data_IF_000193264562
#
_entry.id   IF_000193264562
#
_cell.length_a   1.000
_cell.length_b   1.000
_cell.length_c   1.000
_cell.angle_alpha   90.00
_cell.angle_beta   90.00
_cell.angle_gamma   90.00
#
_symmetry.space_group_name_H-M   'P 1'
#
loop_
_entity.id
_entity.type
_entity.pdbx_description
1 polymer ?
#
# COMPACT_ATOMS: atom_id res chain seq x y z
N UNK A 1 -20.85 -3.92 16.12
CA UNK A 1 -20.03 -2.60 16.34
C UNK A 1 -19.22 -3.12 17.94
N UNK A 2 -19.42 -4.45 18.38
CA UNK A 2 -18.65 -4.78 19.55
C UNK A 2 -16.93 -4.91 19.06
N UNK A 3 -16.58 -5.21 18.04
CA UNK A 3 -15.43 -5.44 17.55
C UNK A 3 -14.40 -3.94 17.44
N UNK A 4 -15.27 -3.08 16.67
CA UNK A 4 -14.93 -1.52 16.72
C UNK A 4 -14.31 -0.82 17.96
N UNK A 5 -15.12 -1.19 19.37
CA UNK A 5 -15.05 -0.99 20.60
C UNK A 5 -13.63 -1.69 21.01
N UNK A 6 -13.89 -2.95 21.40
CA UNK A 6 -12.44 -4.27 21.47
C UNK A 6 -11.32 -3.47 20.65
N UNK A 7 -11.08 -3.38 19.70
CA UNK A 7 -10.11 -2.27 18.64
C UNK A 7 -9.78 -1.47 19.34
N UNK A 8 -10.34 -0.15 19.67
CA UNK A 8 -10.03 0.86 20.71
C UNK A 8 -9.41 0.70 21.97
N UNK A 9 -9.79 -0.37 22.48
CA UNK A 9 -8.83 -0.55 24.20
C UNK A 9 -7.49 -1.47 23.38
N UNK A 10 -7.26 -2.22 21.87
CA UNK A 10 -6.14 -2.76 21.58
C UNK A 10 -5.30 -1.57 21.46
N UNK A 11 -5.55 -0.38 20.68
CA UNK A 11 -4.98 0.80 20.32
C UNK A 11 -4.47 1.61 21.48
N UNK A 12 -4.90 1.78 22.51
CA UNK A 12 -4.58 2.25 23.30
C UNK A 12 -3.45 1.33 24.11
N UNK A 13 -3.88 0.03 24.53
CA UNK A 13 -2.61 -0.68 25.17
C UNK A 13 -1.36 -0.44 24.61
N UNK A 14 -1.43 -0.91 22.78
CA UNK A 14 -0.38 -1.23 21.75
C UNK A 14 0.50 0.15 21.62
N UNK A 15 -0.31 1.10 21.46
CA UNK A 15 0.28 2.61 20.87
C UNK A 15 0.32 3.54 21.65
N UNK A 16 -0.67 3.63 22.60
CA UNK A 16 -0.55 4.36 23.83
C UNK A 16 -1.28 5.55 23.63
N UNK A 17 -2.21 5.46 22.15
CA UNK A 17 -3.25 6.66 22.12
C UNK A 17 -4.96 6.15 21.89
N UNK A 18 -5.11 7.13 22.12
CA UNK A 18 -7.06 7.15 22.14
C UNK A 18 -7.30 6.90 21.02
N UNK A 19 -7.87 5.87 20.21
CA UNK A 19 -8.46 5.29 19.16
C UNK A 19 -9.88 6.37 19.34
N UNK A 20 -10.52 6.93 18.13
CA UNK A 20 -11.77 7.49 18.08
C UNK A 20 -12.68 6.71 17.36
N UNK A 21 -13.65 6.29 18.17
CA UNK A 21 -14.54 5.38 17.30
C UNK A 21 -16.05 6.41 16.68
N UNK A 22 -16.59 5.92 15.16
CA UNK A 22 -17.11 7.01 14.97
C UNK A 22 -18.70 6.31 14.82
N UNK A 23 -20.03 6.33 15.44
CA UNK A 23 -20.95 5.11 14.90
C UNK A 23 -21.56 5.65 13.68
N UNK A 24 -22.23 4.80 12.93
CA UNK A 24 -23.08 5.67 11.40
C UNK A 24 -23.45 6.05 10.87
N UNK A 25 -24.05 6.85 11.87
CA UNK A 25 -25.14 8.41 12.35
C UNK A 25 -24.42 9.40 12.21
N UNK A 26 -22.81 9.26 12.45
CA UNK A 26 -21.59 10.72 12.52
C UNK A 26 -21.17 10.36 11.68
N UNK A 27 -20.98 9.50 10.34
CA UNK A 27 -20.26 9.22 9.51
C UNK A 27 -19.78 10.83 8.84
N UNK A 28 -21.16 11.03 8.06
CA UNK A 28 -21.21 12.05 7.03
C UNK A 28 -20.55 13.51 7.71
N UNK A 29 -20.31 14.28 9.45
CA UNK A 29 -19.91 14.83 10.19
C UNK A 29 -18.27 15.06 9.98
N UNK A 30 -17.75 13.41 9.69
CA UNK A 30 -16.17 13.30 9.24
C UNK A 30 -16.03 12.95 7.84
N UNK A 31 -16.64 13.78 7.15
CA UNK A 31 -16.59 13.35 5.22
C UNK A 31 -16.59 11.85 5.06
N UNK A 32 -16.96 11.11 5.74
CA UNK A 32 -17.08 9.75 4.89
C UNK A 32 -18.83 9.37 5.37
N UNK A 33 -19.38 8.67 4.48
CA UNK A 33 -20.43 7.99 3.90
C UNK A 33 -21.03 6.37 4.23
N UNK A 34 -22.19 5.70 4.12
CA UNK A 34 -22.11 4.83 3.07
C UNK A 34 -21.30 3.88 2.76
N UNK A 35 -21.43 2.61 2.35
CA UNK A 35 -21.87 1.91 2.85
C UNK A 35 -21.50 1.48 4.22
N UNK A 36 -20.35 2.33 5.05
CA UNK A 36 -20.26 2.26 6.33
C UNK A 36 -20.55 1.92 7.45
N UNK A 37 -20.37 1.13 8.59
CA UNK A 37 -21.30 0.62 9.51
C UNK A 37 -20.86 1.67 10.53
N UNK A 38 -19.58 2.55 10.45
CA UNK A 38 -18.96 3.13 11.93
C UNK A 38 -17.31 2.97 11.11
N UNK A 39 -16.87 3.74 11.77
CA UNK A 39 -15.26 3.62 11.69
C UNK A 39 -14.65 3.87 13.37
N UNK A 40 -13.06 3.46 13.19
CA UNK A 40 -12.13 4.09 14.13
C UNK A 40 -10.80 4.66 13.85
N UNK A 41 -10.82 5.50 14.24
CA UNK A 41 -9.91 6.90 13.87
C UNK A 41 -8.64 6.42 14.89
N UNK A 42 -7.77 6.18 14.36
CA UNK A 42 -6.47 6.09 15.29
C UNK A 42 -5.47 7.20 14.79
N UNK A 43 -5.06 8.05 15.72
CA UNK A 43 -4.54 9.83 16.05
C UNK A 43 -3.18 10.13 15.07
N UNK A 44 -2.57 8.83 15.04
CA UNK A 44 -1.09 8.56 14.97
C UNK A 44 -1.09 8.25 13.33
N UNK A 45 -1.77 7.78 12.36
CA UNK A 45 -1.80 7.45 11.23
C UNK A 45 -1.62 8.55 9.86
N UNK A 46 -0.67 8.68 9.07
CA UNK A 46 -0.56 9.53 8.74
C UNK A 46 -0.05 9.19 6.75
N UNK A 47 -1.10 9.97 5.36
CA UNK A 47 -1.10 9.42 4.17
C UNK A 47 0.21 10.09 4.21
N UNK A 48 1.11 9.54 3.12
CA UNK A 48 2.48 9.97 2.52
C UNK A 48 2.65 9.82 1.00
N UNK A 49 3.54 10.32 0.19
CA UNK A 49 3.94 9.79 -1.10
C UNK A 49 5.14 9.01 -0.66
N UNK A 50 4.89 7.71 -1.29
CA UNK A 50 6.01 6.58 -1.27
C UNK A 50 7.42 6.99 -1.81
N UNK A 51 7.14 7.42 -3.20
CA UNK A 51 8.27 7.78 -3.90
C UNK A 51 8.95 9.27 -3.99
N UNK A 52 7.96 10.23 -3.07
CA UNK A 52 8.62 11.43 -3.01
C UNK A 52 9.50 11.08 -1.61
N UNK A 53 8.82 10.16 -0.66
CA UNK A 53 9.91 9.82 0.56
C UNK A 53 10.65 9.34 0.08
N UNK A 54 11.15 8.19 -0.86
CA UNK A 54 11.93 7.19 -1.15
C UNK A 54 13.09 8.17 -1.79
N UNK A 55 12.54 9.74 -2.61
CA UNK A 55 13.31 10.68 -3.44
C UNK A 55 14.28 11.66 -2.17
N UNK A 56 13.58 11.83 -1.28
CA UNK A 56 13.93 12.76 -0.14
C UNK A 56 15.12 11.78 0.63
N UNK A 57 15.04 10.01 0.97
CA UNK A 57 16.00 9.71 1.64
C UNK A 57 17.01 9.23 1.07
N UNK A 58 16.73 9.18 -0.36
CA UNK A 58 17.91 8.61 -1.41
C UNK A 58 18.97 10.44 -1.71
N UNK A 59 18.65 11.56 -1.56
CA UNK A 59 19.31 12.90 -1.17
C UNK A 59 20.23 12.50 -0.07
N UNK A 60 19.33 12.24 0.76
CA UNK A 60 19.94 12.54 2.31
C UNK A 60 21.32 11.35 2.54
N UNK A 61 21.04 10.45 1.58
CA UNK A 61 21.88 9.11 2.02
C UNK A 61 23.10 9.50 0.84
N UNK A 62 23.10 9.84 -0.16
CA UNK A 62 24.06 10.43 -1.09
C UNK A 62 25.16 11.78 -0.27
N UNK A 63 23.73 12.29 0.24
CA UNK A 63 24.76 13.47 1.12
C UNK A 63 25.70 13.33 2.26
N UNK A 64 25.53 12.14 2.66
CA UNK A 64 26.08 11.29 3.81
C UNK A 64 27.13 10.59 3.45
N UNK A 65 27.10 10.55 1.68
CA UNK A 65 27.96 9.38 1.42
C UNK A 65 28.28 8.36 0.54
N UNK A 66 26.77 7.81 0.93
CA UNK A 66 26.50 6.76 0.19
C UNK A 66 27.01 6.48 -0.73
N UNK A 67 26.89 5.63 -2.18
CA UNK A 67 27.19 5.33 -3.54
C UNK A 67 26.07 4.53 -4.05
N UNK A 68 25.25 5.34 -4.45
CA UNK A 68 23.90 3.95 -5.08
C UNK A 68 24.32 4.31 -6.34
N UNK A 69 23.99 2.36 -7.23
CA UNK A 69 24.06 2.05 -7.90
C UNK A 69 22.93 1.67 -8.86
N UNK A 70 22.42 2.71 -9.80
CA UNK A 70 20.63 1.95 -10.50
C UNK A 70 21.28 1.31 -11.63
N UNK A 71 20.53 0.45 -11.76
CA UNK A 71 20.55 -0.45 -13.26
C UNK A 71 21.84 -1.45 -12.93
N UNK A 72 21.77 -1.98 -11.92
CA UNK A 72 22.98 -2.75 -11.48
C UNK A 72 22.05 -3.78 -10.64
N UNK A 73 21.58 -4.94 -11.20
CA UNK A 73 20.91 -5.95 -10.74
C UNK A 73 21.81 -6.56 -10.02
N UNK A 74 22.06 -7.29 -8.93
CA UNK A 74 22.81 -8.17 -8.14
C UNK A 74 22.23 -9.57 -8.76
N UNK A 75 23.18 -10.64 -9.60
CA UNK A 75 22.36 -11.97 -10.11
C UNK A 75 23.27 -13.01 -9.59
N UNK A 76 24.58 -12.66 -8.87
CA UNK A 76 24.63 -13.64 -7.72
C UNK A 76 25.71 -13.08 -6.39
N UNK A 77 25.84 -13.84 -5.65
CA UNK A 77 26.19 -13.32 -4.34
C UNK A 77 27.24 -15.17 -3.80
N UNK A 78 28.43 -14.61 -3.16
CA UNK A 78 29.32 -15.89 -2.87
C UNK A 78 29.76 -15.31 -1.23
N UNK A 79 30.10 -15.95 -0.59
CA UNK A 79 30.93 -15.81 0.86
C UNK A 79 32.12 -16.19 0.56
N UNK A 80 32.60 -15.31 0.64
CA UNK A 80 34.47 -16.14 1.21
C UNK A 80 34.65 -15.60 2.27
N UNK A 81 35.99 -15.20 2.00
CA UNK A 81 36.80 -14.20 3.78
C UNK A 81 35.78 -12.70 3.43
N UNK A 82 34.62 -12.43 2.87
CA UNK A 82 33.89 -11.15 2.36
C UNK A 82 33.25 -11.90 1.46
N UNK A 83 31.70 -10.90 1.69
CA UNK A 83 30.44 -10.99 0.46
C UNK A 83 30.90 -10.28 -0.98
N UNK A 84 30.71 -11.35 -1.81
CA UNK A 84 31.13 -11.22 -3.50
C UNK A 84 29.85 -11.12 -3.95
N UNK A 85 29.23 -9.74 -4.75
CA UNK A 85 28.36 -9.38 -5.49
C UNK A 85 28.95 -9.36 -7.02
N UNK A 86 27.78 -10.15 -7.94
CA UNK A 86 28.33 -9.86 -9.20
C UNK A 86 27.34 -9.28 -10.06
N UNK A 87 27.09 -7.87 -10.03
CA UNK A 87 26.23 -7.61 -11.14
C UNK A 87 26.74 -8.02 -12.35
N UNK A 88 25.94 -7.21 -13.62
CA UNK A 88 26.33 -7.60 -14.74
C UNK A 88 27.90 -6.72 -15.14
N UNK A 89 27.67 -5.78 -14.70
CA UNK A 89 29.16 -4.60 -14.74
C UNK A 89 30.36 -4.43 -13.86
N UNK A 90 30.20 -5.70 -13.17
CA UNK A 90 31.28 -5.66 -12.78
C UNK A 90 30.99 -6.75 -11.17
N UNK A 91 32.18 -6.71 -10.47
CA UNK A 91 32.17 -7.17 -9.09
C UNK A 91 32.17 -6.07 -7.44
N UNK A 92 31.59 -6.33 -6.92
CA UNK A 92 31.57 -5.74 -5.85
C UNK A 92 31.74 -6.78 -4.45
N UNK A 93 33.03 -6.10 -3.44
CA UNK A 93 32.88 -6.97 -2.49
C UNK A 93 32.47 -6.09 -1.06
N UNK A 94 32.07 -6.88 -0.10
CA UNK A 94 31.26 -6.08 1.00
C UNK A 94 31.68 -6.73 2.31
N UNK A 95 32.33 -6.52 3.48
CA UNK A 95 31.96 -7.12 4.73
C UNK A 95 30.94 -7.76 4.93
N UNK A 96 29.97 -6.83 5.54
CA UNK A 96 28.36 -6.90 5.37
C UNK A 96 27.46 -6.95 4.32
N UNK A 97 26.23 -7.59 3.85
CA UNK A 97 25.45 -7.45 3.35
C UNK A 97 23.87 -7.61 4.18
N UNK A 98 23.07 -6.56 3.62
CA UNK A 98 21.06 -6.28 3.97
C UNK A 98 20.79 -6.17 2.67
N UNK A 99 19.64 -7.15 2.81
CA UNK A 99 18.74 -7.29 1.62
C UNK A 99 17.87 -6.62 1.77
N UNK A 100 17.08 -5.69 0.94
CA UNK A 100 16.15 -4.38 1.14
C UNK A 100 15.01 -4.49 -0.54
N UNK A 101 14.98 -5.65 -0.64
CA UNK A 101 14.28 -6.02 -1.81
C UNK A 101 12.54 -6.47 -1.97
N UNK A 102 12.07 -6.38 -0.33
CA UNK A 102 10.44 -7.01 -0.25
C UNK A 102 10.64 -8.51 -1.38
N UNK A 103 9.24 -8.69 -1.63
CA UNK A 103 8.87 -9.55 -2.72
C UNK A 103 9.51 -9.24 -4.20
N UNK A 104 10.18 -8.65 -4.56
CA UNK A 104 11.26 -8.80 -5.57
C UNK A 104 12.66 -9.56 -5.64
N UNK A 105 12.82 -10.99 -4.82
CA UNK A 105 13.97 -11.42 -4.80
C UNK A 105 13.63 -11.71 -5.65
N UNK A 106 14.93 -12.91 -5.91
CA UNK A 106 15.80 -13.67 -6.16
C UNK A 106 15.72 -14.92 -5.23
N UNK A 107 14.53 -15.96 -5.64
CA UNK A 107 14.46 -17.15 -4.71
C UNK A 107 15.45 -17.45 -4.04
N UNK A 108 17.10 -17.70 -4.80
CA UNK A 108 18.07 -18.77 -4.44
C UNK A 108 19.36 -17.47 -4.34
N UNK A 109 18.41 -16.42 -3.95
CA UNK A 109 19.94 -15.41 -3.76
C UNK A 109 19.72 -14.52 -2.39
N UNK A 110 19.87 -15.12 -1.07
CA UNK A 110 20.59 -15.82 -0.77
C UNK A 110 19.97 -17.39 -0.72
N UNK A 111 20.42 -18.41 -1.29
CA UNK A 111 19.57 -19.82 -1.11
C UNK A 111 19.36 -20.27 -0.06
N UNK A 112 18.94 -19.75 1.20
CA UNK A 112 18.64 -19.75 2.45
C UNK A 112 17.09 -19.30 2.79
N UNK A 113 16.90 -18.00 1.46
CA UNK A 113 15.50 -17.66 1.48
C UNK A 113 14.18 -18.57 0.61
N UNK A 114 15.39 -19.54 0.18
CA UNK A 114 14.86 -20.31 -0.53
C UNK A 114 13.20 -20.94 -0.31
N UNK A 115 11.97 -20.45 -0.76
CA UNK A 115 10.92 -21.10 -0.61
C UNK A 115 10.50 -20.64 1.16
N UNK A 116 11.08 -19.32 1.62
CA UNK A 116 10.19 -18.97 3.12
C UNK A 116 9.83 -17.23 3.04
N UNK A 117 9.19 -16.97 1.63
CA UNK A 117 8.67 -16.00 1.11
C UNK A 117 7.71 -15.81 -0.22
N UNK A 118 6.13 -15.61 0.15
CA UNK A 118 5.69 -15.87 -0.62
C UNK A 118 5.09 -14.29 -1.32
N UNK A 119 6.14 -13.89 -2.56
CA UNK A 119 4.78 -12.65 -3.21
C UNK A 119 3.82 -12.43 -3.83
N UNK A 120 2.64 -11.53 -2.83
CA UNK A 120 1.37 -11.39 -3.00
C UNK A 120 0.93 -10.22 -3.56
N UNK A 121 0.50 -10.31 -4.77
CA UNK A 121 0.41 -8.71 -5.61
C UNK A 121 -0.92 -8.33 -4.49
N UNK A 122 -0.38 -6.57 -4.92
CA UNK A 122 -1.82 -5.87 -4.53
C UNK A 122 -2.19 -5.48 -5.78
N UNK A 123 -3.60 -5.20 -5.79
CA UNK A 123 -4.32 -4.75 -7.09
C UNK A 123 -4.66 -3.48 -6.71
N UNK A 124 -4.54 -2.67 -7.65
CA UNK A 124 -4.81 -0.75 -7.65
C UNK A 124 -5.68 -0.42 -8.45
N UNK A 125 -6.36 0.90 -7.97
CA UNK A 125 -7.11 1.22 -9.18
C UNK A 125 -7.08 2.86 -8.92
N UNK A 126 -6.74 3.77 -9.81
CA UNK A 126 -7.12 4.97 -9.53
C UNK A 126 -7.73 6.11 -10.38
N UNK A 127 -8.66 6.72 -9.75
CA UNK A 127 -9.91 7.75 -11.07
C UNK A 127 -9.24 8.68 -11.25
N UNK A 128 -10.04 9.45 -12.01
CA UNK A 128 -9.43 10.69 -13.06
C UNK A 128 -9.82 11.57 -11.47
N UNK A 129 -9.17 12.94 -11.36
CA UNK A 129 -9.81 13.71 -10.20
C UNK A 129 -10.86 13.93 -10.20
N UNK A 130 -11.79 13.69 -8.79
CA UNK A 130 -12.97 13.75 -8.75
C UNK A 130 -13.03 15.32 -8.39
N UNK A 131 -14.34 16.14 -8.82
CA UNK A 131 -14.81 17.28 -8.24
C UNK A 131 -15.38 17.71 -7.36
N UNK A 132 -15.59 18.42 -6.39
CA UNK A 132 -16.29 18.64 -5.28
C UNK A 132 -17.54 18.26 -5.25
N UNK A 133 -18.15 18.81 -6.22
CA UNK A 133 -19.68 17.82 -6.62
C UNK A 133 -19.56 16.69 -6.61
N UNK A 134 -18.52 15.37 -7.16
CA UNK A 134 -18.77 14.17 -7.19
C UNK A 134 -18.29 13.77 -6.21
N UNK A 135 -17.24 14.22 -5.21
CA UNK A 135 -16.95 14.18 -3.69
C UNK A 135 -18.13 14.19 -3.09
N UNK A 136 -18.83 15.29 -3.15
CA UNK A 136 -19.69 15.63 -2.24
C UNK A 136 -21.54 14.43 -2.28
N UNK A 137 -21.44 13.88 -3.61
CA UNK A 137 -22.60 13.29 -4.43
C UNK A 137 -22.13 11.57 -3.49
N UNK A 138 -20.64 11.19 -3.67
CA UNK A 138 -20.39 10.18 -2.91
C UNK A 138 -20.80 10.48 -0.94
N UNK A 139 -20.24 11.29 -0.69
CA UNK A 139 -19.90 12.28 0.29
C UNK A 139 -18.97 11.88 1.02
N UNK A 140 -17.32 11.41 0.23
CA UNK A 140 -16.13 11.25 0.71
C UNK A 140 -15.31 12.46 0.60
N UNK A 141 -15.09 12.90 1.28
CA UNK A 141 -14.21 14.26 1.29
C UNK A 141 -13.07 14.38 2.22
N UNK A 142 -12.54 12.95 3.11
CA UNK A 142 -11.78 12.71 3.79
C UNK A 142 -10.58 12.40 3.37
N UNK A 143 -9.60 12.99 3.66
CA UNK A 143 -8.08 12.97 3.03
C UNK A 143 -7.16 11.44 4.08
N UNK A 144 -8.09 11.54 5.03
CA UNK A 144 -7.41 10.10 6.03
C UNK A 144 -7.33 8.87 5.57
N UNK A 145 -6.34 8.39 5.61
CA UNK A 145 -5.72 6.85 5.16
C UNK A 145 -7.19 6.13 6.00
N UNK A 146 -8.07 5.46 4.79
CA UNK A 146 -8.93 4.65 5.08
C UNK A 146 -9.20 2.96 4.53
N UNK A 147 -9.19 1.85 5.64
CA UNK A 147 -9.23 0.97 5.29
C UNK A 147 -10.51 0.22 5.84
N UNK A 148 -10.96 -1.21 5.30
CA UNK A 148 -12.24 -1.70 5.36
C UNK A 148 -11.60 -2.86 6.36
N UNK A 149 -12.71 -3.53 7.14
CA UNK A 149 -12.38 -4.81 8.14
C UNK A 149 -12.67 -6.01 7.27
N UNK A 150 -12.69 -5.97 6.13
CA UNK A 150 -12.80 -7.37 5.70
C UNK A 150 -11.35 -8.29 5.58
N UNK A 151 -11.29 -9.67 5.95
CA UNK A 151 -10.43 -10.32 5.55
C UNK A 151 -9.10 -10.28 4.15
N UNK A 152 -10.18 -9.91 3.34
CA UNK A 152 -9.32 -9.42 2.11
C UNK A 152 -9.41 -7.90 2.29
N UNK A 153 -8.70 -6.97 2.66
CA UNK A 153 -9.27 -5.67 2.91
C UNK A 153 -8.94 -4.79 1.71
N UNK A 154 -9.94 -3.43 1.83
CA UNK A 154 -10.06 -2.99 1.08
C UNK A 154 -8.90 -1.65 1.45
N UNK A 155 -8.58 -0.99 0.78
CA UNK A 155 -7.68 0.30 1.11
C UNK A 155 -7.62 1.69 0.07
N UNK A 156 -8.31 2.66 0.45
CA UNK A 156 -9.22 3.53 -0.37
C UNK A 156 -8.58 5.26 -0.25
N UNK A 157 -7.33 5.80 0.05
CA UNK A 157 -7.34 7.21 0.36
C UNK A 157 -7.48 7.99 -1.25
N UNK A 158 -8.24 9.13 -0.38
CA UNK A 158 -8.47 10.42 -1.12
C UNK A 158 -7.13 10.85 -1.29
N UNK A 159 -6.66 11.55 -2.45
CA UNK A 159 -5.21 12.19 -2.66
C UNK A 159 -6.11 13.35 -2.66
N UNK A 160 -4.96 14.17 -2.30
CA UNK A 160 -4.94 16.25 -2.10
C UNK A 160 -5.71 16.72 -3.75
N UNK A 161 -4.99 16.12 -4.54
CA UNK A 161 -5.22 16.89 -5.95
C UNK A 161 -7.04 16.06 -6.62
N UNK A 162 -7.64 15.07 -5.71
CA UNK A 162 -8.92 14.56 -5.90
C UNK A 162 -9.19 13.53 -6.46
N UNK A 163 -7.91 12.78 -6.82
CA UNK A 163 -8.07 11.36 -7.22
C UNK A 163 -8.51 10.47 -6.15
N UNK A 164 -8.97 9.32 -6.52
CA UNK A 164 -9.60 8.34 -5.48
C UNK A 164 -8.66 7.12 -5.75
N UNK A 165 -7.68 6.70 -4.85
CA UNK A 165 -7.11 5.39 -4.73
C UNK A 165 -8.29 4.24 -4.68
N UNK A 166 -8.28 3.56 -5.00
CA UNK A 166 -8.55 2.04 -4.59
C UNK A 166 -8.19 0.77 -4.28
N UNK A 167 -7.87 0.18 -3.60
CA UNK A 167 -6.90 -1.33 -3.80
C UNK A 167 -7.61 -2.31 -2.46
N UNK A 168 -7.20 -3.78 -3.33
CA UNK A 168 -7.40 -5.05 -2.96
C UNK A 168 -6.10 -6.31 -2.81
N UNK A 169 -6.02 -6.98 -1.68
CA UNK A 169 -5.10 -8.00 -2.44
C UNK A 169 -5.58 -8.80 -3.41
N UNK A 170 -4.44 -8.22 -4.93
CA UNK A 170 -4.35 -9.14 -6.00
C UNK A 170 -4.43 -10.28 -6.25
N UNK A 171 -4.12 -11.28 -6.98
CA UNK A 171 -3.88 -12.48 -7.07
C UNK A 171 -2.51 -13.34 -6.13
N UNK A 172 -2.47 -14.20 -6.50
CA UNK A 172 -1.50 -15.31 -5.74
C UNK A 172 -0.34 -15.31 -6.67
N UNK A 173 -0.86 -15.42 -7.82
CA UNK A 173 -0.68 -16.12 -8.84
C UNK A 173 -0.15 -15.15 -9.79
N UNK A 174 0.99 -14.35 -10.45
CA UNK A 174 1.56 -13.63 -11.75
C UNK A 174 0.99 -14.21 -12.92
N UNK A 175 -0.45 -14.60 -13.56
CA UNK A 175 -0.65 -14.90 -14.78
C UNK A 175 -1.34 -13.95 -15.44
N UNK A 176 -1.88 -13.60 -16.29
CA UNK A 176 -2.24 -12.88 -17.69
C UNK A 176 -4.14 -13.07 -17.59
N UNK A 177 -4.53 -14.43 -16.90
CA UNK A 177 -5.62 -14.69 -16.15
C UNK A 177 -6.08 -14.51 -15.07
N UNK A 178 -5.37 -14.83 -14.26
CA UNK A 178 -5.42 -14.27 -12.40
C UNK A 178 -5.60 -12.35 -12.66
N UNK A 179 -4.30 -11.95 -13.02
CA UNK A 179 -4.38 -10.77 -12.95
C UNK A 179 -6.18 -10.10 -13.67
N UNK A 180 -6.11 -10.79 -14.97
CA UNK A 180 -7.59 -10.08 -15.64
C UNK A 180 -8.89 -10.44 -14.68
N UNK A 181 -9.21 -11.54 -13.70
CA UNK A 181 -9.96 -11.74 -13.12
C UNK A 181 -9.93 -10.62 -12.02
N UNK A 182 -8.74 -10.20 -11.02
CA UNK A 182 -8.79 -9.49 -9.85
C UNK A 182 -9.03 -8.24 -10.00
N UNK A 183 -8.42 -7.99 -11.86
CA UNK A 183 -9.03 -6.54 -12.67
C UNK A 183 -10.79 -6.12 -12.70
N UNK A 184 -11.02 -7.31 -12.83
CA UNK A 184 -13.01 -7.20 -13.19
C UNK A 184 -13.87 -7.28 -11.40
N UNK A 185 -12.93 -8.17 -10.48
CA UNK A 185 -13.21 -8.15 -9.23
C UNK A 185 -13.12 -6.69 -8.49
N UNK A 186 -11.79 -5.99 -8.44
CA UNK A 186 -11.49 -4.72 -8.19
C UNK A 186 -12.48 -3.19 -8.54
N UNK A 187 -12.68 -3.71 -9.63
CA UNK A 187 -13.85 -2.69 -10.50
C UNK A 187 -15.05 -2.81 -10.05
N UNK A 188 -15.55 -4.21 -9.82
CA UNK A 188 -17.21 -4.64 -9.48
C UNK A 188 -16.85 -3.96 -7.42
N UNK A 189 -16.00 -4.04 -7.05
CA UNK A 189 -15.84 -3.85 -5.47
C UNK A 189 -16.13 -2.48 -5.16
N UNK A 190 -15.04 -1.65 -5.99
CA UNK A 190 -14.95 -0.34 -6.47
C UNK A 190 -17.00 0.41 -6.50
N UNK A 191 -17.24 -0.08 -7.54
CA UNK A 191 -18.54 0.32 -7.92
C UNK A 191 -19.69 0.01 -6.89
N UNK A 192 -19.36 -0.86 -6.27
CA UNK A 192 -20.68 -1.57 -5.09
C UNK A 192 -20.29 -0.75 -3.97
N UNK A 193 -18.89 -0.47 -3.82
CA UNK A 193 -18.30 0.75 -2.48
C UNK A 193 -18.82 1.73 -2.53
N UNK A 194 -18.54 2.61 -4.20
CA UNK A 194 -18.26 3.78 -4.25
C UNK A 194 -19.18 3.97 -5.75
N UNK A 195 -20.56 3.86 -5.21
CA UNK A 195 -21.60 3.91 -6.09
C UNK A 195 -21.59 5.23 -7.33
N UNK A 196 -21.40 6.58 -6.62
CA UNK A 196 -21.51 7.39 -7.14
C UNK A 196 -20.38 7.80 -7.93
N UNK A 197 -19.09 7.18 -7.80
CA UNK A 197 -17.95 6.86 -8.65
C UNK A 197 -17.58 5.91 -9.46
N UNK A 198 -18.83 5.11 -9.79
CA UNK A 198 -19.05 4.08 -10.52
C UNK A 198 -18.96 4.17 -11.86
N UNK A 199 -19.08 5.14 -12.60
CA UNK A 199 -18.69 5.47 -14.19
C UNK A 199 -17.18 6.28 -14.01
N UNK A 200 -16.79 6.97 -13.32
CA UNK A 200 -15.42 7.57 -12.91
C UNK A 200 -14.11 6.61 -13.73
N UNK A 201 -13.62 7.29 -15.27
CA UNK A 201 -12.58 6.81 -15.65
C UNK A 201 -11.81 6.84 -14.52
N UNK A 202 -10.90 5.53 -14.99
CA UNK A 202 -9.67 4.71 -14.42
C UNK A 202 -8.53 5.07 -14.86
N UNK A 203 -7.56 5.65 -14.71
CA UNK A 203 -6.10 5.94 -15.18
C UNK A 203 -5.45 5.11 -15.28
N UNK A 204 -5.22 4.26 -14.12
CA UNK A 204 -3.80 3.81 -13.56
C UNK A 204 -4.68 2.21 -13.04
N UNK A 205 -4.15 1.43 -13.43
CA UNK A 205 -3.90 -0.45 -12.85
C UNK A 205 -2.50 -0.16 -12.75
N UNK A 206 -2.74 -1.35 -11.48
CA UNK A 206 -1.58 -1.95 -11.13
C UNK A 206 -1.47 -3.54 -10.56
#
# INVERSE_FOLDING_TARGET
MTALRRQAADVKNEYGVEARYINAVHLSAHALTRPFHGTLTIPIGVALNPRKYANGLLGVAQSAGAKVFAHSPVTGLEKHQTFCLNPPQGQITAEKVTFSTNGYFLDHLPDWMRGRYLPVQSSIIVTLPQTGEEQAAQGWTSLKMAFDRRELLHYFPLMPEGRFLFGMPGAIFVTARANKAAMRKIRADFRQMFPAWADSDIVDHY
#
